data_IF_611674569672
#
_entry.id   IF_611674569672
#
_cell.length_a   1.000
_cell.length_b   1.000
_cell.length_c   1.000
_cell.angle_alpha   90.00
_cell.angle_beta   90.00
_cell.angle_gamma   90.00
#
_symmetry.space_group_name_H-M   'P 1'
#
loop_
_entity.id
_entity.type
_entity.pdbx_description
1 polymer ?
#
# COMPACT_ATOMS: atom_id res chain seq x y z
N UNK A 1 7.42 -7.55 39.73
CA UNK A 1 6.18 -7.95 39.35
C UNK A 1 6.87 -8.84 37.81
N UNK A 2 6.63 -10.32 38.15
CA UNK A 2 7.16 -11.13 36.80
C UNK A 2 6.17 -10.38 35.19
N UNK A 3 6.84 -10.04 34.16
CA UNK A 3 6.88 -10.14 32.62
C UNK A 3 6.40 -12.00 32.44
N UNK A 4 5.10 -12.10 32.20
CA UNK A 4 4.32 -13.45 31.71
C UNK A 4 5.35 -13.27 30.18
N UNK A 5 6.31 -14.12 29.98
CA UNK A 5 6.24 -14.40 28.31
C UNK A 5 5.58 -15.16 28.01
N UNK A 6 4.67 -14.95 27.33
CA UNK A 6 3.58 -15.69 26.36
C UNK A 6 4.04 -16.39 25.16
N UNK A 7 4.71 -17.61 25.33
CA UNK A 7 4.91 -18.32 24.09
C UNK A 7 3.84 -18.59 22.85
N UNK A 8 4.14 -18.19 21.82
CA UNK A 8 3.45 -18.91 20.90
C UNK A 8 3.05 -20.51 21.21
N UNK A 9 1.75 -20.95 20.83
CA UNK A 9 1.62 -23.07 21.15
C UNK A 9 2.88 -23.23 20.02
N UNK A 10 3.20 -24.63 19.84
CA UNK A 10 4.53 -25.15 19.81
C UNK A 10 4.00 -25.52 18.02
N UNK A 11 2.90 -25.62 17.78
CA UNK A 11 2.01 -25.63 16.26
C UNK A 11 2.67 -24.68 15.67
N UNK A 12 2.60 -23.38 16.12
CA UNK A 12 2.08 -22.50 14.87
C UNK A 12 3.77 -21.89 15.09
N UNK A 13 4.35 -21.77 16.37
CA UNK A 13 6.33 -21.70 15.97
C UNK A 13 7.14 -22.76 14.99
N UNK A 14 6.00 -24.22 14.94
CA UNK A 14 6.38 -25.44 14.11
C UNK A 14 6.11 -24.95 12.35
N UNK A 15 5.14 -24.21 12.22
CA UNK A 15 4.31 -23.74 10.77
C UNK A 15 5.68 -22.51 10.13
N UNK A 16 5.60 -21.60 11.39
CA UNK A 16 6.37 -20.55 11.00
C UNK A 16 7.53 -20.77 10.61
N UNK A 17 8.44 -22.13 10.95
CA UNK A 17 9.61 -21.87 11.12
C UNK A 17 9.90 -23.21 9.90
N UNK A 18 9.02 -24.11 9.62
CA UNK A 18 8.95 -25.13 8.49
C UNK A 18 8.60 -25.02 7.02
N UNK A 19 7.62 -23.50 6.75
CA UNK A 19 7.26 -23.14 5.69
C UNK A 19 8.13 -21.92 4.86
N UNK A 20 9.10 -21.67 5.57
CA UNK A 20 9.84 -20.19 5.04
C UNK A 20 11.58 -20.60 5.15
N UNK A 21 12.35 -20.99 4.91
CA UNK A 21 13.91 -21.27 5.39
C UNK A 21 14.53 -19.84 4.85
N UNK A 22 13.91 -18.95 4.38
CA UNK A 22 14.68 -17.76 3.84
C UNK A 22 14.24 -16.42 4.99
N UNK A 23 13.17 -16.85 6.13
CA UNK A 23 13.21 -16.03 7.41
C UNK A 23 13.44 -16.69 8.48
N UNK A 24 14.33 -17.15 9.20
CA UNK A 24 14.72 -17.75 9.88
C UNK A 24 15.16 -17.13 11.88
N UNK A 25 14.32 -15.41 11.93
CA UNK A 25 14.43 -15.24 12.91
C UNK A 25 12.86 -14.57 13.21
N UNK A 26 11.88 -15.76 12.57
CA UNK A 26 10.08 -15.25 13.18
C UNK A 26 9.99 -16.08 13.96
N UNK A 27 10.72 -16.41 15.43
CA UNK A 27 10.33 -16.78 16.40
C UNK A 27 10.86 -15.54 17.40
N UNK A 28 10.72 -14.49 17.16
CA UNK A 28 10.72 -13.61 18.23
C UNK A 28 9.06 -13.11 18.59
N UNK A 29 8.93 -13.06 19.31
CA UNK A 29 7.99 -12.41 20.64
C UNK A 29 6.27 -12.09 19.62
N UNK A 30 5.78 -12.81 19.02
CA UNK A 30 4.02 -11.79 19.20
C UNK A 30 3.59 -11.86 20.73
N UNK A 31 3.86 -10.34 20.91
CA UNK A 31 2.77 -9.92 22.15
C UNK A 31 1.94 -10.09 22.55
N UNK A 32 0.78 -10.11 23.38
CA UNK A 32 -0.67 -10.81 23.71
C UNK A 32 -1.31 -9.33 23.03
N UNK A 33 -0.94 -8.51 22.80
CA UNK A 33 -1.53 -7.51 22.06
C UNK A 33 -1.76 -7.59 20.40
N UNK A 34 -1.28 -8.61 19.72
CA UNK A 34 -1.34 -9.12 17.95
C UNK A 34 -2.28 -10.22 18.22
N UNK A 35 -2.71 -11.14 19.29
CA UNK A 35 -3.79 -11.96 19.12
C UNK A 35 -5.29 -11.03 19.74
N UNK A 36 -4.81 -10.12 20.50
CA UNK A 36 -6.11 -9.51 20.46
C UNK A 36 -6.69 -8.59 19.94
N UNK A 37 -5.94 -7.74 19.28
CA UNK A 37 -6.17 -6.77 17.80
C UNK A 37 -6.37 -7.33 16.71
N UNK A 38 -6.74 -6.90 16.04
CA UNK A 38 -7.64 -7.31 14.88
C UNK A 38 -7.85 -6.16 13.41
N UNK A 39 -7.88 -6.41 12.38
CA UNK A 39 -7.95 -5.69 11.20
C UNK A 39 -9.29 -6.92 10.70
N UNK A 40 -10.18 -6.01 9.97
CA UNK A 40 -11.37 -6.33 8.72
C UNK A 40 -10.33 -6.14 7.51
N UNK A 41 -10.13 -7.65 7.08
CA UNK A 41 -9.65 -7.81 5.65
C UNK A 41 -10.24 -8.12 4.71
N UNK A 42 -10.22 -7.58 3.63
CA UNK A 42 -10.92 -8.04 2.11
C UNK A 42 -10.94 -9.55 1.65
N UNK A 43 -8.96 -9.31 1.84
CA UNK A 43 -8.36 -10.33 0.75
C UNK A 43 -6.80 -10.32 1.34
N UNK A 44 -6.30 -11.24 1.10
CA UNK A 44 -4.75 -11.63 1.36
C UNK A 44 -4.45 -12.71 0.20
N UNK A 45 -3.31 -12.41 -0.71
CA UNK A 45 -3.32 -12.97 -1.82
C UNK A 45 -1.26 -12.44 -2.35
N UNK A 46 -0.63 -13.51 -3.40
CA UNK A 46 -0.24 -13.17 -3.66
C UNK A 46 0.17 -13.00 -4.87
N UNK A 47 0.59 -11.87 -5.52
CA UNK A 47 0.93 -11.19 -7.05
C UNK A 47 2.03 -10.87 -7.28
N UNK A 48 2.02 -10.28 -8.65
CA UNK A 48 3.20 -9.43 -8.94
C UNK A 48 2.98 -7.70 -8.46
N UNK A 49 3.76 -7.43 -8.07
CA UNK A 49 3.73 -5.56 -7.72
C UNK A 49 3.19 -4.83 -8.77
N UNK A 50 2.31 -4.66 -9.54
CA UNK A 50 1.44 -3.50 -10.75
C UNK A 50 2.03 -2.70 -10.67
N UNK A 51 1.98 -1.99 -10.04
CA UNK A 51 2.99 -0.34 -9.55
C UNK A 51 4.12 -0.35 -8.52
N UNK A 52 4.60 1.12 -8.67
CA UNK A 52 5.00 1.60 -7.80
C UNK A 52 6.98 1.13 -8.05
N UNK A 53 7.25 1.81 -7.08
CA UNK A 53 9.49 1.07 -7.50
C UNK A 53 9.48 -0.23 -7.44
N UNK A 54 8.26 -0.87 -6.98
CA UNK A 54 8.24 -2.33 -7.22
C UNK A 54 7.27 -3.04 -8.09
N UNK A 55 7.47 -2.45 -9.11
CA UNK A 55 6.71 -3.01 -10.42
C UNK A 55 7.25 -4.89 -10.51
N UNK A 56 6.70 -5.55 -11.00
CA UNK A 56 7.50 -6.89 -11.24
C UNK A 56 8.16 -7.84 -10.02
N UNK A 57 7.99 -7.31 -8.67
CA UNK A 57 8.05 -7.80 -7.65
C UNK A 57 7.46 -9.13 -7.09
N UNK A 58 7.70 -9.58 -6.91
CA UNK A 58 6.58 -11.18 -6.04
C UNK A 58 5.99 -10.10 -4.87
N UNK A 59 5.05 -9.86 -4.44
CA UNK A 59 4.56 -9.37 -3.29
C UNK A 59 3.36 -10.21 -2.50
N UNK A 60 3.44 -9.96 -1.39
CA UNK A 60 2.12 -10.29 -0.41
C UNK A 60 1.13 -9.12 -0.53
N UNK A 61 -0.08 -9.22 -0.93
CA UNK A 61 -1.17 -7.93 -0.99
C UNK A 61 -1.89 -8.64 0.12
N UNK A 62 -1.96 -7.76 1.19
CA UNK A 62 -3.26 -7.32 2.29
C UNK A 62 -3.94 -6.78 1.91
N UNK A 63 -4.94 -6.59 1.44
CA UNK A 63 -6.13 -6.14 1.30
C UNK A 63 -7.25 -5.36 2.35
N UNK A 64 -6.79 -4.16 3.35
CA UNK A 64 -8.33 -3.95 4.25
C UNK A 64 -9.55 -3.49 3.62
N UNK A 65 -10.24 -4.03 4.71
CA UNK A 65 -11.53 -3.16 4.38
C UNK A 65 -12.07 -2.15 4.61
N UNK A 66 -12.69 -1.30 3.80
CA UNK A 66 -13.09 0.39 3.99
C UNK A 66 -12.34 1.49 3.57
N UNK A 67 -13.06 2.00 3.29
CA UNK A 67 -12.70 3.34 2.45
C UNK A 67 -13.47 4.77 2.78
N UNK A 68 -13.03 5.82 3.43
CA UNK A 68 -13.38 6.93 3.63
C UNK A 68 -13.71 7.84 2.34
N UNK A 69 -13.26 7.54 0.96
CA UNK A 69 -13.27 8.05 0.00
C UNK A 69 -14.19 7.52 -1.25
N UNK A 70 -14.69 7.91 -2.29
CA UNK A 70 -15.66 7.90 -2.86
C UNK A 70 -15.07 8.23 -4.58
N UNK A 71 -13.63 8.00 -4.61
CA UNK A 71 -13.22 7.89 -6.15
C UNK A 71 -13.87 7.31 -7.30
N UNK A 72 -13.98 8.20 -8.29
CA UNK A 72 -15.12 7.79 -9.77
C UNK A 72 -14.50 6.83 -10.35
N UNK A 73 -13.35 6.56 -10.33
CA UNK A 73 -12.73 5.63 -11.52
C UNK A 73 -11.86 4.25 -9.98
N UNK A 74 -12.34 4.38 -9.28
CA UNK A 74 -12.21 2.81 -7.68
C UNK A 74 -12.39 1.84 -8.52
N UNK A 75 -11.44 1.11 -8.64
CA UNK A 75 -11.26 0.02 -9.17
C UNK A 75 -11.35 -1.27 -7.94
N UNK A 76 -11.09 -0.87 -7.05
CA UNK A 76 -11.41 -1.83 -5.65
C UNK A 76 -12.77 -1.51 -5.04
N UNK A 77 -13.81 -1.02 -5.54
CA UNK A 77 -15.22 -0.72 -4.64
C UNK A 77 -15.71 -2.17 -3.68
N UNK A 78 -15.39 -3.13 -4.32
CA UNK A 78 -15.30 -3.90 -3.35
C UNK A 78 -15.34 -4.38 -2.00
N UNK A 79 -14.26 -3.93 -1.65
CA UNK A 79 -13.04 -3.45 -0.45
C UNK A 79 -13.75 -2.51 0.46
N UNK A 80 -15.43 -1.60 0.06
CA UNK A 80 -15.72 -0.64 0.73
C UNK A 80 -16.46 -1.48 2.09
N UNK A 81 -17.04 -2.48 1.88
CA UNK A 81 -17.67 -3.57 2.77
C UNK A 81 -18.01 -4.67 3.00
N UNK A 82 -17.34 -5.51 2.45
CA UNK A 82 -16.65 -6.92 2.88
C UNK A 82 -15.47 -6.81 3.34
N UNK A 83 -15.56 -8.58 3.91
CA UNK A 83 -14.15 -8.74 4.37
C UNK A 83 -14.56 -9.19 5.95
N UNK A 84 -13.33 -10.17 6.24
CA UNK A 84 -13.07 -10.74 7.66
C UNK A 84 -12.39 -10.05 8.65
N UNK A 85 -12.77 -10.36 10.15
CA UNK A 85 -12.42 -9.54 10.94
C UNK A 85 -10.89 -10.76 11.23
N UNK A 86 -9.56 -10.73 11.08
CA UNK A 86 -8.87 -11.24 11.23
C UNK A 86 -7.84 -10.87 12.58
N UNK A 87 -7.06 -11.68 13.50
CA UNK A 87 -6.26 -11.02 14.47
C UNK A 87 -4.93 -10.45 13.82
N UNK A 88 -4.30 -9.73 13.90
CA UNK A 88 -2.80 -9.33 13.89
C UNK A 88 -2.21 -10.74 13.39
N UNK A 89 -1.87 -11.74 14.46
CA UNK A 89 -1.34 -12.79 14.35
C UNK A 89 -1.69 -14.03 13.05
N UNK A 90 -3.38 -13.78 12.79
CA UNK A 90 -3.43 -14.74 11.99
C UNK A 90 -3.04 -13.84 10.51
N UNK A 91 -3.58 -12.49 10.66
CA UNK A 91 -2.50 -11.65 9.17
C UNK A 91 -1.23 -12.26 8.67
N UNK A 92 -0.66 -12.48 9.90
CA UNK A 92 1.01 -13.16 9.50
C UNK A 92 0.86 -13.97 9.48
N UNK A 93 0.65 -14.83 9.91
CA UNK A 93 0.37 -16.11 9.24
C UNK A 93 0.09 -16.33 8.21
N UNK A 94 -0.90 -15.70 7.81
CA UNK A 94 -1.58 -16.19 6.17
C UNK A 94 -0.23 -15.43 5.42
N UNK A 95 0.11 -14.07 5.56
CA UNK A 95 1.56 -13.87 4.34
C UNK A 95 2.41 -14.53 4.71
N UNK A 96 2.72 -15.55 5.43
CA UNK A 96 3.89 -16.12 5.81
C UNK A 96 3.79 -17.71 5.06
N UNK A 97 2.94 -17.71 4.68
CA UNK A 97 2.19 -19.02 3.61
C UNK A 97 2.98 -18.92 2.58
N UNK A 98 2.30 -17.32 1.82
CA UNK A 98 2.77 -16.95 0.68
C UNK A 98 4.31 -17.03 0.25
N UNK A 99 5.32 -16.99 1.12
CA UNK A 99 6.50 -17.06 0.94
C UNK A 99 7.20 -15.70 0.49
N UNK A 100 7.00 -15.48 0.15
CA UNK A 100 7.42 -13.41 -0.51
C UNK A 100 7.80 -12.59 0.68
N UNK A 101 9.36 -11.90 0.25
CA UNK A 101 9.96 -10.80 1.14
C UNK A 101 8.80 -9.72 1.09
N UNK A 102 8.58 -9.23 0.08
CA UNK A 102 7.53 -7.98 -0.47
C UNK A 102 5.76 -8.31 0.32
N UNK A 103 5.51 -7.13 1.18
CA UNK A 103 4.42 -7.25 1.45
C UNK A 103 3.77 -5.69 1.14
N UNK A 104 2.54 -5.67 0.50
CA UNK A 104 1.99 -4.11 0.20
C UNK A 104 0.78 -4.31 1.47
N UNK A 105 0.47 -3.27 1.91
CA UNK A 105 -0.83 -3.22 2.84
C UNK A 105 -0.93 -2.13 2.35
N UNK A 106 -2.95 -2.41 1.25
CA UNK A 106 -3.73 -1.82 0.96
C UNK A 106 -4.76 -1.94 1.01
N UNK A 107 -6.04 -1.72 0.39
CA UNK A 107 -7.17 -2.00 0.73
C UNK A 107 -8.04 -0.57 0.01
N UNK A 108 -9.14 -0.72 0.68
CA UNK A 108 -9.79 0.92 0.73
C UNK A 108 -8.73 2.13 1.07
N UNK A 109 -8.88 2.06 2.50
CA UNK A 109 -7.96 2.95 3.00
C UNK A 109 -7.48 2.43 4.13
N UNK A 110 -5.97 2.13 4.22
CA UNK A 110 -5.95 1.04 5.51
C UNK A 110 -5.42 1.93 6.28
N UNK A 111 -5.20 3.08 6.63
CA UNK A 111 -5.24 3.82 7.66
C UNK A 111 -6.76 4.45 8.56
N UNK A 112 -7.40 3.96 7.61
CA UNK A 112 -8.65 3.77 8.54
C UNK A 112 -9.18 2.95 9.99
N UNK A 113 -8.32 2.20 9.66
CA UNK A 113 -7.90 1.01 10.88
C UNK A 113 -7.03 1.23 11.76
N UNK A 114 -7.45 1.62 13.37
CA UNK A 114 -6.71 2.35 13.92
C UNK A 114 -5.19 1.19 13.89
N UNK A 115 -5.42 -0.22 14.37
CA UNK A 115 -4.52 -1.15 14.07
C UNK A 115 -3.38 -1.42 13.39
N UNK A 116 -4.15 -1.10 12.29
CA UNK A 116 -3.12 -1.26 10.44
C UNK A 116 -1.45 -0.45 10.82
N UNK A 117 -1.35 0.52 11.94
CA UNK A 117 -0.04 1.37 12.55
C UNK A 117 0.71 -0.41 13.04
N UNK A 118 0.16 -0.85 14.04
CA UNK A 118 0.59 -1.61 15.02
C UNK A 118 0.67 -3.27 13.71
N UNK A 119 -0.08 -3.36 13.28
CA UNK A 119 0.45 -4.59 11.89
C UNK A 119 1.42 -4.17 10.92
N UNK A 120 1.54 -2.94 10.56
CA UNK A 120 2.38 -2.44 9.94
C UNK A 120 3.81 -3.05 10.42
N UNK A 121 3.82 -2.32 11.55
CA UNK A 121 5.00 -2.81 12.89
C UNK A 121 4.82 -3.88 12.59
N UNK A 122 4.38 -4.79 13.28
CA UNK A 122 4.83 -6.15 12.88
C UNK A 122 5.47 -6.88 11.79
N UNK A 123 5.19 -6.47 10.66
CA UNK A 123 5.17 -7.06 9.37
C UNK A 123 7.08 -6.70 9.55
N UNK A 124 7.09 -5.43 9.61
CA UNK A 124 8.59 -4.60 9.36
C UNK A 124 9.73 -5.71 10.82
N UNK A 125 9.03 -6.18 11.99
CA UNK A 125 9.61 -6.70 13.22
C UNK A 125 9.79 -7.77 12.99
N UNK A 126 8.57 -8.51 12.01
CA UNK A 126 9.10 -10.30 11.46
C UNK A 126 10.18 -9.88 10.11
N UNK A 127 10.53 -8.75 9.82
CA UNK A 127 11.99 -8.61 8.56
C UNK A 127 11.27 -8.50 7.13
N UNK A 128 9.82 -8.07 6.66
CA UNK A 128 9.47 -7.93 5.36
C UNK A 128 9.54 -6.46 4.98
N UNK A 129 9.44 -6.78 4.44
CA UNK A 129 10.16 -5.19 3.36
C UNK A 129 8.73 -4.78 2.95
N UNK A 130 8.02 -3.67 3.51
CA UNK A 130 6.51 -3.65 3.74
C UNK A 130 6.49 -2.31 3.13
N UNK A 131 5.26 -1.96 2.29
CA UNK A 131 4.84 -0.81 1.39
C UNK A 131 3.26 -0.74 2.09
N UNK A 132 3.19 0.63 2.63
CA UNK A 132 1.52 1.20 2.28
C UNK A 132 0.98 1.87 0.91
N UNK A 133 0.04 1.70 0.64
CA UNK A 133 -0.36 2.05 -0.18
C UNK A 133 -1.88 2.99 0.26
N UNK A 134 -1.73 4.59 0.57
CA UNK A 134 -2.65 5.40 1.12
C UNK A 134 -3.22 6.18 0.66
N UNK A 135 -4.09 6.48 0.28
CA UNK A 135 -5.37 7.80 -0.27
C UNK A 135 -4.71 8.99 0.24
N UNK A 136 -3.67 9.29 0.91
CA UNK A 136 -3.16 10.56 1.43
C UNK A 136 -4.52 11.25 2.37
N UNK A 137 -5.52 10.79 2.34
CA UNK A 137 -6.59 11.71 3.39
C UNK A 137 -6.21 11.64 4.54
N UNK A 138 -5.99 10.65 5.24
CA UNK A 138 -5.12 10.27 6.56
C UNK A 138 -4.11 10.88 7.22
N UNK A 139 -4.04 11.03 8.14
CA UNK A 139 -2.37 11.51 9.00
C UNK A 139 -1.19 10.15 8.82
N UNK A 140 -0.39 10.27 8.22
CA UNK A 140 0.60 9.40 7.78
C UNK A 140 1.71 9.33 8.96
N UNK A 141 1.69 10.00 9.80
CA UNK A 141 2.90 10.29 10.85
C UNK A 141 3.28 9.38 11.96
N UNK A 142 2.09 8.95 12.11
CA UNK A 142 2.12 7.52 12.93
C UNK A 142 2.88 6.24 12.27
N UNK A 143 3.11 6.10 10.79
CA UNK A 143 3.56 4.99 9.88
C UNK A 143 4.99 4.83 10.81
N UNK A 144 5.47 3.65 10.73
CA UNK A 144 6.89 2.86 11.13
C UNK A 144 7.90 3.66 9.91
N UNK A 145 9.10 4.28 10.40
CA UNK A 145 10.06 4.75 9.24
C UNK A 145 10.47 3.61 8.41
N UNK A 146 10.33 2.10 8.70
CA UNK A 146 10.85 1.23 7.82
C UNK A 146 9.58 0.89 6.82
N UNK A 147 8.42 1.52 6.93
CA UNK A 147 7.31 1.27 5.97
C UNK A 147 8.00 2.12 4.56
N UNK A 148 7.88 1.91 3.64
CA UNK A 148 8.04 2.84 2.33
C UNK A 148 6.20 3.19 1.72
N UNK A 149 6.10 4.65 2.16
CA UNK A 149 4.57 5.10 1.88
C UNK A 149 4.29 4.65 0.31
N UNK A 150 3.24 4.80 -0.30
CA UNK A 150 3.02 5.26 -1.57
C UNK A 150 1.73 6.25 -1.29
N UNK A 151 1.78 7.49 -1.20
CA UNK A 151 0.91 8.75 -0.95
C UNK A 151 0.20 8.83 -2.41
N UNK A 152 -1.05 7.85 -2.85
CA UNK A 152 -1.53 8.49 -3.87
C UNK A 152 -2.29 10.02 -3.12
N UNK A 153 -1.98 10.79 -3.84
CA UNK A 153 -2.34 12.24 -4.04
C UNK A 153 -3.75 12.05 -5.26
N UNK A 154 -4.86 12.64 -4.39
CA UNK A 154 -6.43 12.53 -5.41
C UNK A 154 -6.25 13.62 -6.47
N UNK A 155 -6.87 13.94 -7.47
CA UNK A 155 -6.69 14.69 -8.43
C UNK A 155 -8.16 15.01 -8.53
N UNK A 156 -8.11 16.27 -9.53
CA UNK A 156 -10.04 16.76 -9.62
C UNK A 156 -10.30 15.46 -10.09
N UNK A 157 -10.24 14.94 -10.63
CA UNK A 157 -10.76 14.01 -11.67
C UNK A 157 -11.28 12.20 -11.37
N UNK A 158 -10.68 12.29 -9.95
CA UNK A 158 -11.16 11.46 -8.69
C UNK A 158 -12.43 11.80 -8.09
N UNK A 159 -12.98 13.21 -8.18
CA UNK A 159 -13.55 13.80 -7.20
C UNK A 159 -13.81 13.52 -5.92
N UNK A 160 -11.65 13.00 -5.48
CA UNK A 160 -12.33 13.54 -3.85
C UNK A 160 -10.92 14.13 -3.44
N UNK A 161 -10.21 15.33 -4.65
CA UNK A 161 -9.31 16.39 -4.35
C UNK A 161 -8.83 16.76 -3.23
N UNK A 162 -10.18 17.48 -2.52
CA UNK A 162 -10.40 17.85 -1.70
C UNK A 162 -10.03 17.50 0.24
N UNK A 163 -9.56 15.92 -0.34
CA UNK A 163 -9.26 14.76 0.89
C UNK A 163 -8.37 15.30 1.02
N UNK A 164 -7.60 15.44 0.14
CA UNK A 164 -5.83 15.44 0.19
C UNK A 164 -5.37 16.10 1.67
N UNK A 165 -4.88 15.16 2.63
CA UNK A 165 -4.27 16.07 3.57
C UNK A 165 -2.63 16.55 3.47
N UNK A 166 -2.57 17.46 3.00
CA UNK A 166 -1.65 18.31 2.27
C UNK A 166 -0.12 18.38 3.65
N UNK A 167 -0.34 17.88 5.08
CA UNK A 167 0.06 18.06 6.14
C UNK A 167 1.20 16.26 6.10
N UNK A 168 0.40 15.66 5.09
CA UNK A 168 1.27 14.64 5.17
C UNK A 168 3.23 14.59 4.40
N UNK A 169 2.86 15.81 3.37
CA UNK A 169 3.92 16.03 2.73
C UNK A 169 5.38 16.00 3.51
N UNK A 170 4.77 16.96 4.85
CA UNK A 170 6.05 17.27 5.47
C UNK A 170 6.44 15.54 6.58
N UNK A 171 6.24 14.59 6.39
CA UNK A 171 6.33 13.31 6.87
C UNK A 171 7.17 12.36 5.66
N UNK A 172 7.35 12.70 4.39
CA UNK A 172 7.65 12.16 3.28
C UNK A 172 9.15 12.15 3.35
N UNK A 173 9.87 10.56 2.96
CA UNK A 173 11.15 10.65 3.03
C UNK A 173 11.62 10.08 1.45
N UNK A 174 13.13 10.33 0.94
CA UNK A 174 13.74 9.66 0.26
C UNK A 174 13.34 7.87 -0.35
N UNK A 175 12.43 7.33 1.03
CA UNK A 175 11.82 6.04 0.79
C UNK A 175 10.43 5.58 0.49
N UNK A 176 10.03 6.97 0.13
CA UNK A 176 8.32 7.13 -0.02
C UNK A 176 8.25 7.39 -1.75
N UNK A 177 6.87 7.20 -1.83
CA UNK A 177 6.41 8.02 -3.05
C UNK A 177 4.99 8.49 -3.18
N UNK A 178 5.24 9.48 -3.99
CA UNK A 178 4.13 10.36 -4.38
C UNK A 178 3.30 9.91 -5.66
N UNK A 179 2.02 9.24 -5.61
CA UNK A 179 1.20 8.39 -6.95
C UNK A 179 0.35 9.78 -6.94
N UNK A 180 -0.35 9.70 -8.65
CA UNK A 180 -1.17 10.83 -9.32
C UNK A 180 -1.29 9.57 -10.52
N UNK A 181 -3.12 9.61 -10.15
CA UNK A 181 -3.49 8.71 -11.08
C UNK A 181 -4.63 9.60 -11.73
N UNK A 182 -4.46 9.40 -13.04
CA UNK A 182 -4.67 11.00 -14.05
C UNK A 182 -6.12 10.29 -14.81
N UNK A 183 -7.06 11.10 -14.85
CA UNK A 183 -7.98 11.05 -15.93
C UNK A 183 -8.39 11.46 -17.10
N UNK A 184 -7.36 12.46 -16.94
CA UNK A 184 -7.18 13.75 -18.15
C UNK A 184 -6.20 14.49 -18.17
N UNK A 185 -6.19 15.37 -19.42
CA UNK A 185 -5.04 16.52 -19.17
C UNK A 185 -5.40 17.45 -18.18
N UNK A 186 -6.51 17.80 -17.68
CA UNK A 186 -6.75 18.99 -16.71
C UNK A 186 -6.09 18.23 -15.10
N UNK A 187 -5.96 17.15 -14.98
CA UNK A 187 -5.44 16.26 -14.24
C UNK A 187 -4.03 15.98 -14.18
N UNK A 188 -3.56 15.52 -15.21
CA UNK A 188 -2.10 16.07 -15.77
C UNK A 188 -1.76 17.45 -15.47
N UNK A 189 -2.49 18.38 -15.45
CA UNK A 189 -1.85 19.76 -15.51
C UNK A 189 -1.72 20.40 -13.83
N UNK A 190 -3.16 19.84 -13.36
CA UNK A 190 -3.03 20.27 -11.87
C UNK A 190 -1.64 19.38 -10.86
N UNK A 191 -1.65 18.19 -11.67
CA UNK A 191 -1.00 17.12 -10.84
C UNK A 191 0.93 18.12 -11.42
N UNK A 192 1.48 18.42 -12.39
CA UNK A 192 1.98 18.95 -12.58
C UNK A 192 2.45 20.48 -11.56
N UNK A 193 0.98 21.05 -11.41
CA UNK A 193 1.28 22.15 -10.80
C UNK A 193 1.47 21.81 -8.78
N UNK A 194 0.86 20.89 -8.66
CA UNK A 194 0.71 20.12 -7.17
C UNK A 194 2.39 20.08 -7.14
N UNK A 195 2.59 19.18 -7.78
CA UNK A 195 4.42 18.69 -7.92
C UNK A 195 5.66 20.04 -7.29
N UNK A 196 4.89 20.78 -8.74
CA UNK A 196 5.98 21.88 -8.26
C UNK A 196 5.58 22.92 -6.89
N UNK A 197 4.45 23.41 -6.64
CA UNK A 197 4.31 23.59 -5.24
C UNK A 197 4.55 23.20 -4.54
N UNK A 198 4.88 21.69 -4.13
CA UNK A 198 5.06 20.92 -2.91
C UNK A 198 6.58 20.55 -2.58
N UNK A 199 6.90 20.89 -4.54
CA UNK A 199 8.51 20.11 -4.66
C UNK A 199 8.74 18.79 -4.10
N UNK A 200 7.59 17.84 -4.67
CA UNK A 200 7.55 16.65 -4.35
C UNK A 200 8.91 15.93 -4.97
N UNK A 201 9.22 16.29 -6.28
CA UNK A 201 10.25 15.72 -6.93
C UNK A 201 11.75 16.27 -6.13
N UNK A 202 11.64 16.52 -4.96
CA UNK A 202 13.15 17.28 -4.42
C UNK A 202 12.64 15.96 -3.25
N UNK A 203 11.89 15.51 -2.84
CA UNK A 203 11.71 14.49 -1.52
C UNK A 203 11.33 13.44 -1.58
N UNK A 204 11.02 12.92 -3.02
CA UNK A 204 10.88 11.38 -3.39
C UNK A 204 10.23 11.41 -4.60
N UNK A 205 10.55 10.23 -5.31
CA UNK A 205 9.94 9.54 -6.99
C UNK A 205 8.46 10.08 -6.82
N UNK A 206 8.33 10.60 -7.86
CA UNK A 206 6.85 10.72 -8.37
C UNK A 206 6.18 9.93 -9.33
N UNK A 207 4.97 9.42 -9.08
CA UNK A 207 4.76 8.28 -10.25
C UNK A 207 3.14 8.98 -10.66
N UNK A 208 3.19 9.12 -12.17
CA UNK A 208 1.94 9.38 -13.01
C UNK A 208 1.68 8.22 -13.56
N UNK A 209 0.21 7.74 -13.02
CA UNK A 209 -0.38 6.51 -13.63
C UNK A 209 -1.91 6.69 -14.47
N UNK A 210 -2.01 6.65 -15.82
CA UNK A 210 -3.24 6.58 -16.51
C UNK A 210 -4.41 5.87 -16.12
N UNK A 211 -5.66 6.59 -15.77
CA UNK A 211 -7.09 5.84 -15.05
C UNK A 211 -6.86 4.58 -16.22
N UNK A 212 -6.93 3.58 -16.10
CA UNK A 212 -7.66 2.62 -17.12
C UNK A 212 -8.46 2.39 -18.01
N UNK A 213 -7.98 2.12 -19.32
CA UNK A 213 -9.50 2.24 -20.13
C UNK A 213 -10.17 4.42 -20.19
N UNK A 214 -9.45 5.25 -19.79
CA UNK A 214 -9.89 6.35 -19.62
C UNK A 214 -9.03 7.40 -20.29
N UNK A 215 -7.49 7.43 -19.89
CA UNK A 215 -6.55 8.26 -20.27
C UNK A 215 -5.30 7.28 -21.10
N UNK A 216 -5.20 7.38 -22.30
CA UNK A 216 -4.70 6.39 -23.07
C UNK A 216 -2.85 6.82 -22.77
N UNK A 217 -2.47 5.28 -22.35
CA UNK A 217 -0.84 5.39 -21.96
C UNK A 217 0.19 6.08 -22.78
N UNK A 218 -0.25 6.04 -24.18
CA UNK A 218 0.71 7.07 -24.98
C UNK A 218 0.67 8.17 -24.95
N UNK A 219 -0.68 8.99 -24.82
CA UNK A 219 -0.85 10.64 -24.88
C UNK A 219 -0.22 10.97 -23.63
N UNK A 220 -0.20 10.29 -22.08
CA UNK A 220 0.40 10.59 -21.11
C UNK A 220 1.91 10.64 -21.07
N UNK A 221 2.67 9.93 -21.83
CA UNK A 221 3.96 9.38 -22.16
C UNK A 221 4.27 10.72 -23.22
N UNK A 222 3.58 11.72 -23.92
CA UNK A 222 4.18 12.27 -25.22
C UNK A 222 3.85 13.22 -24.15
N UNK A 223 3.07 13.68 -23.48
CA UNK A 223 2.76 15.21 -22.39
C UNK A 223 4.25 14.79 -21.36
N UNK A 224 4.48 13.51 -21.10
CA UNK A 224 5.38 14.06 -19.48
C UNK A 224 6.97 14.26 -20.57
N UNK A 225 7.35 13.53 -21.51
CA UNK A 225 8.37 13.59 -22.54
C UNK A 225 8.76 15.16 -23.33
N UNK A 226 7.19 15.72 -24.04
CA UNK A 226 6.64 17.27 -24.04
C UNK A 226 7.58 18.14 -22.87
N UNK A 227 7.18 17.74 -21.95
CA UNK A 227 7.25 19.17 -20.38
C UNK A 227 8.52 18.51 -20.26
N UNK A 228 9.17 17.26 -20.20
CA UNK A 228 10.59 16.68 -19.48
C UNK A 228 10.47 16.71 -18.20
N UNK A 229 9.25 16.17 -17.82
CA UNK A 229 8.90 15.87 -16.32
C UNK A 229 9.64 14.94 -15.47
N UNK A 230 10.60 15.34 -14.39
CA UNK A 230 11.30 14.42 -13.35
C UNK A 230 10.12 13.28 -12.86
N UNK A 231 9.61 12.33 -13.57
CA UNK A 231 8.24 11.51 -12.81
C UNK A 231 8.29 10.67 -13.62
N UNK A 232 8.09 9.46 -13.42
CA UNK A 232 8.08 8.07 -13.88
C UNK A 232 6.97 7.76 -14.12
N UNK A 233 6.47 7.61 -15.61
CA UNK A 233 5.34 6.87 -15.78
C UNK A 233 5.41 5.63 -15.52
N UNK A 234 4.15 5.35 -15.32
CA UNK A 234 3.78 3.22 -14.90
C UNK A 234 2.29 3.42 -15.42
N UNK A 235 2.18 2.16 -15.87
CA UNK A 235 0.44 1.68 -16.23
C UNK A 235 0.88 0.24 -14.97
N UNK A 236 -0.85 0.18 -14.75
CA UNK A 236 -0.89 -0.98 -13.94
C UNK A 236 -0.87 -2.35 -14.90
N UNK A 237 0.94 -3.07 -14.29
CA UNK A 237 1.17 -3.95 -15.11
C UNK A 237 -0.03 -5.32 -14.58
N UNK A 238 -0.59 -5.46 -13.38
CA UNK A 238 -1.64 -6.71 -13.29
C UNK A 238 -2.60 -6.56 -14.47
N UNK A 239 -3.26 -5.21 -14.49
CA UNK A 239 -4.29 -5.31 -15.55
C UNK A 239 -3.75 -5.70 -16.71
N UNK A 240 -2.64 -5.87 -17.16
CA UNK A 240 -2.02 -5.63 -18.94
C UNK A 240 -1.92 -7.54 -18.80
N UNK A 241 -1.50 -8.16 -17.44
CA UNK A 241 -1.46 -9.33 -17.01
C UNK A 241 -2.70 -10.06 -16.97
N UNK A 242 -3.44 -9.92 -16.33
CA UNK A 242 -4.73 -10.95 -15.72
C UNK A 242 -6.01 -9.65 -16.02
N UNK A 243 -6.10 -8.98 -16.58
CA UNK A 243 -7.73 -8.26 -16.65
C UNK A 243 -7.88 -7.38 -15.37
N UNK A 244 -9.05 -7.10 -15.19
CA UNK A 244 -9.47 -6.54 -13.89
C UNK A 244 -9.98 -7.66 -12.84
N UNK A 245 -9.48 -8.73 -12.88
CA UNK A 245 -9.89 -9.70 -12.03
C UNK A 245 -9.43 -9.51 -10.79
N UNK A 246 -10.19 -9.93 -9.40
CA UNK A 246 -9.44 -9.98 -7.98
C UNK A 246 -8.81 -10.59 -7.49
N UNK A 247 -7.64 -10.45 -6.59
CA UNK A 247 -6.82 -11.66 -6.25
C UNK A 247 -5.70 -11.56 -7.30
N UNK A 248 -5.19 -10.64 -7.77
CA UNK A 248 -4.35 -10.59 -9.18
C UNK A 248 -3.65 -9.22 -8.96
#
# INVERSE_FOLDING_TARGET
>A
MCRQDIFLPASVLYMVQTLSPHFPHLSRKITSSAETSSLRVNEIFLSLQGETSRVGLPTVFVRLTGCPLRCGYCDTAYAFHEGERMSLAAILSEVARHGARHVTVTGGEPLAQKESLAFLRLLCDAGYSVSLETSGALDISGVDERVSRILDLKTPGSAEVEKNLWSNIQHLTIHDEVKFVLCDEGDYRWAVEMMGKHRLDRICPVLFSPVHGRLDPTVLAEWILRDRLPVRMQVQLHKLLWGEGPGR
#
